data_IF_618044082478
#
_entry.id   IF_618044082478
#
_cell.length_a   1.000
_cell.length_b   1.000
_cell.length_c   1.000
_cell.angle_alpha   90.00
_cell.angle_beta   90.00
_cell.angle_gamma   90.00
#
_symmetry.space_group_name_H-M   'P 1'
#
loop_
_entity.id
_entity.type
_entity.pdbx_description
1 polymer ?
#
# COMPACT_ATOMS: atom_id res chain seq x y z
N UNK A 1 17.53 -2.89 -4.17
CA UNK A 1 15.95 -2.85 -3.50
C UNK A 1 16.21 -3.25 -1.59
N UNK A 2 15.34 -2.71 -1.39
CA UNK A 2 15.15 -3.00 0.27
C UNK A 2 14.78 -4.36 0.49
N UNK A 3 15.24 -4.74 1.78
CA UNK A 3 15.33 -6.32 2.00
C UNK A 3 14.18 -6.69 2.37
N UNK A 4 13.03 -5.79 2.93
CA UNK A 4 11.78 -6.23 3.57
C UNK A 4 10.86 -6.20 1.79
N UNK A 5 11.24 -5.96 1.22
CA UNK A 5 10.69 -5.50 0.01
C UNK A 5 10.52 -6.91 -1.16
N UNK A 6 11.76 -7.23 -1.04
CA UNK A 6 12.30 -8.36 -1.20
C UNK A 6 11.64 -9.61 -0.79
N UNK A 7 11.67 -9.60 0.43
CA UNK A 7 10.94 -10.54 1.07
C UNK A 7 9.58 -10.55 1.35
N UNK A 8 8.76 -9.42 0.79
CA UNK A 8 7.38 -9.33 0.39
C UNK A 8 7.44 -9.41 -0.83
N UNK A 9 8.11 -9.48 -1.91
CA UNK A 9 7.92 -10.00 -3.36
C UNK A 9 7.60 -11.44 -3.48
N UNK A 10 8.65 -11.98 -2.45
CA UNK A 10 8.79 -13.50 -2.33
C UNK A 10 7.69 -14.44 -2.24
N UNK A 11 7.35 -13.56 -1.30
CA UNK A 11 6.04 -14.26 -0.21
C UNK A 11 4.74 -13.58 -1.30
N UNK A 12 4.75 -12.70 -2.25
CA UNK A 12 3.57 -12.25 -2.80
C UNK A 12 3.70 -13.70 -4.14
N UNK A 13 4.72 -14.04 -4.91
CA UNK A 13 4.95 -14.33 -6.09
C UNK A 13 4.04 -16.55 -6.18
N UNK A 14 4.11 -16.63 -4.67
CA UNK A 14 3.61 -17.73 -5.09
C UNK A 14 1.57 -18.09 -5.38
N UNK A 15 1.64 -16.27 -4.29
CA UNK A 15 0.11 -16.24 -4.88
C UNK A 15 -0.57 -15.46 -5.91
N UNK A 16 0.30 -14.39 -6.59
CA UNK A 16 -0.11 -14.14 -8.32
C UNK A 16 0.44 -15.02 -9.25
N UNK A 17 -0.66 -15.39 -10.14
CA UNK A 17 0.26 -15.93 -11.85
C UNK A 17 1.16 -14.86 -12.09
N UNK A 18 1.97 -15.97 -12.74
CA UNK A 18 3.27 -15.29 -13.11
C UNK A 18 4.45 -14.67 -12.08
N UNK A 19 4.50 -15.02 -10.63
CA UNK A 19 4.76 -14.05 -9.71
C UNK A 19 6.09 -14.23 -9.67
N UNK A 20 7.08 -12.80 -9.72
CA UNK A 20 8.17 -13.03 -9.66
C UNK A 20 8.74 -12.82 -8.12
N UNK A 21 9.69 -14.08 -8.01
CA UNK A 21 10.66 -13.57 -6.71
C UNK A 21 11.85 -13.59 -6.95
N UNK A 22 12.16 -11.89 -6.62
CA UNK A 22 13.25 -11.15 -7.14
C UNK A 22 14.56 -11.90 -5.85
N UNK A 23 15.51 -11.86 -6.21
CA UNK A 23 17.06 -11.91 -5.73
C UNK A 23 17.87 -10.56 -5.86
N UNK A 24 17.86 -9.88 -5.17
CA UNK A 24 18.68 -8.74 -4.55
C UNK A 24 20.38 -9.53 -5.16
N UNK A 25 21.37 -7.97 -5.70
CA UNK A 25 22.63 -8.46 -5.69
C UNK A 25 23.44 -7.59 -4.64
N UNK A 26 21.89 -6.43 -4.06
CA UNK A 26 22.62 -5.70 -2.52
C UNK A 26 21.50 -4.92 -2.28
N UNK A 27 21.53 -5.05 -0.95
CA UNK A 27 20.29 -4.07 -0.64
C UNK A 27 20.45 -2.49 -0.01
N UNK A 28 19.59 -1.67 -0.38
CA UNK A 28 19.40 -0.19 0.14
C UNK A 28 18.79 -0.06 1.60
N UNK A 29 19.71 0.38 2.52
CA UNK A 29 19.31 1.12 3.47
C UNK A 29 19.55 2.50 3.55
N UNK A 30 18.74 2.94 4.34
CA UNK A 30 18.73 4.36 4.71
C UNK A 30 19.60 5.02 5.25
N UNK A 31 20.60 5.88 4.09
CA UNK A 31 21.47 7.11 4.27
C UNK A 31 22.61 6.34 4.08
N UNK A 32 23.00 4.64 4.05
CA UNK A 32 23.82 4.20 3.88
C UNK A 32 24.24 4.12 2.12
N UNK A 33 25.50 4.80 1.63
CA UNK A 33 25.97 4.95 0.49
C UNK A 33 25.92 3.75 -0.08
N UNK A 34 26.02 3.04 -1.11
CA UNK A 34 26.68 1.83 -1.81
C UNK A 34 26.86 2.20 -3.49
N UNK A 35 28.39 1.34 -3.66
CA UNK A 35 28.55 1.71 -5.50
C UNK A 35 27.96 0.81 -5.96
N UNK A 36 27.51 1.43 -7.51
CA UNK A 36 27.59 -0.02 -8.45
C UNK A 36 27.72 1.04 -9.82
N UNK A 37 29.14 0.38 -10.08
CA UNK A 37 30.00 1.08 -11.22
C UNK A 37 30.64 1.83 -10.90
N UNK A 38 30.51 3.17 -11.35
CA UNK A 38 30.85 4.64 -11.52
C UNK A 38 29.65 5.71 -10.61
N UNK A 39 28.63 4.83 -10.15
CA UNK A 39 27.59 5.69 -9.42
C UNK A 39 27.82 5.31 -7.89
N UNK A 40 27.64 6.34 -7.10
CA UNK A 40 27.38 6.52 -5.95
C UNK A 40 26.23 7.00 -5.21
N UNK A 41 25.45 5.88 -4.71
CA UNK A 41 24.32 5.90 -4.20
C UNK A 41 23.54 6.01 -3.03
N UNK A 42 23.23 7.00 -2.66
CA UNK A 42 22.53 7.12 -1.34
C UNK A 42 21.27 6.79 -1.49
N UNK A 43 20.11 5.75 -0.86
CA UNK A 43 19.42 5.91 -1.02
C UNK A 43 18.53 6.16 0.73
N UNK A 44 17.43 6.99 0.15
CA UNK A 44 16.84 7.64 1.71
C UNK A 44 15.14 6.58 1.58
N UNK A 45 14.87 6.20 2.70
CA UNK A 45 13.94 5.51 3.16
C UNK A 45 12.93 6.71 3.24
N UNK A 46 11.81 6.37 2.84
CA UNK A 46 10.23 7.38 2.57
C UNK A 46 8.81 6.74 2.84
N UNK A 47 8.53 7.53 3.73
CA UNK A 47 6.71 6.87 3.35
C UNK A 47 6.19 7.08 2.18
N UNK A 48 5.75 5.78 2.19
CA UNK A 48 5.05 5.33 1.00
C UNK A 48 3.94 4.41 1.31
N UNK A 49 2.81 3.71 0.74
CA UNK A 49 2.15 2.81 0.78
C UNK A 49 2.52 1.37 0.67
N UNK A 50 3.68 1.54 -0.33
CA UNK A 50 4.30 0.23 -0.28
C UNK A 50 5.66 0.30 0.18
N UNK A 51 5.67 -0.76 1.16
CA UNK A 51 6.29 -1.16 2.10
C UNK A 51 8.08 -1.26 1.73
N UNK A 52 8.55 -0.57 2.64
CA UNK A 52 10.34 -0.08 2.75
C UNK A 52 10.72 0.48 1.28
N UNK A 53 10.03 1.63 0.96
CA UNK A 53 10.41 2.23 -0.69
C UNK A 53 11.43 3.48 -0.24
N UNK A 54 12.06 3.78 -1.07
CA UNK A 54 13.39 4.60 -1.01
C UNK A 54 12.94 5.71 -2.32
N UNK A 55 13.22 7.14 -2.26
CA UNK A 55 14.08 8.05 -2.70
C UNK A 55 15.23 7.37 -3.19
N UNK A 56 16.18 7.99 -4.02
CA UNK A 56 17.87 7.78 -4.76
C UNK A 56 18.61 9.41 -4.89
N UNK A 57 19.73 9.19 -4.03
CA UNK A 57 20.21 10.01 -4.46
C UNK A 57 21.71 9.65 -5.16
N UNK A 58 21.56 10.00 -6.73
CA UNK A 58 22.80 9.31 -7.64
C UNK A 58 23.97 10.58 -7.64
N UNK A 59 25.14 10.20 -7.15
CA UNK A 59 26.38 10.74 -8.08
C UNK A 59 27.56 10.25 -9.18
N UNK A 60 27.52 11.22 -9.85
CA UNK A 60 28.79 10.40 -10.84
C UNK A 60 29.77 11.67 -11.69
N UNK A 61 30.73 11.49 -11.47
CA UNK A 61 31.54 12.53 -12.11
C UNK A 61 31.13 14.12 -11.50
N UNK A 62 30.80 14.01 -9.82
CA UNK A 62 30.84 15.53 -9.51
C UNK A 62 29.30 15.88 -9.66
N UNK A 63 28.25 14.75 -10.64
CA UNK A 63 26.88 15.54 -10.91
C UNK A 63 25.94 14.67 -10.03
N UNK A 64 25.14 15.44 -9.45
CA UNK A 64 24.41 14.74 -8.46
C UNK A 64 22.79 14.66 -9.26
N UNK A 65 21.65 13.72 -9.08
CA UNK A 65 20.66 13.38 -9.48
C UNK A 65 19.64 12.52 -8.34
N UNK A 66 18.80 13.48 -7.89
CA UNK A 66 17.43 13.13 -7.08
C UNK A 66 16.70 12.35 -7.14
N UNK A 67 16.09 11.11 -7.26
CA UNK A 67 14.66 10.46 -7.50
C UNK A 67 13.89 10.46 -6.66
N UNK A 68 13.03 10.98 -6.44
CA UNK A 68 11.90 11.03 -5.43
C UNK A 68 11.62 9.23 -5.07
N UNK A 69 10.98 8.81 -6.07
CA UNK A 69 10.48 7.91 -5.98
C UNK A 69 9.15 8.08 -6.20
N UNK A 70 8.24 7.38 -5.38
CA UNK A 70 6.55 7.43 -5.07
C UNK A 70 6.77 7.65 -3.34
N UNK A 71 6.10 9.01 -2.65
CA UNK A 71 6.57 9.09 -1.44
C UNK A 71 4.79 9.80 -0.95
N UNK A 72 4.92 9.64 0.65
CA UNK A 72 3.83 10.68 0.78
C UNK A 72 4.42 10.90 2.32
N UNK A 73 3.72 11.73 3.33
CA UNK A 73 3.83 12.36 4.31
C UNK A 73 3.11 11.87 5.29
N UNK A 74 1.93 11.68 5.36
CA UNK A 74 0.39 11.51 5.72
C UNK A 74 0.61 9.75 6.09
N UNK A 75 1.01 8.84 6.23
CA UNK A 75 1.12 7.43 6.57
C UNK A 75 1.72 7.22 8.08
N UNK A 76 2.25 6.12 8.46
CA UNK A 76 2.63 5.82 9.52
C UNK A 76 4.01 6.41 9.71
N UNK A 77 4.96 6.47 8.70
CA UNK A 77 6.33 6.52 8.27
C UNK A 77 6.69 8.26 8.14
N UNK A 78 5.25 9.50 8.15
CA UNK A 78 5.46 10.24 8.02
C UNK A 78 6.33 11.24 8.95
N UNK A 79 6.74 10.88 9.70
CA UNK A 79 8.40 11.07 10.59
C UNK A 79 9.86 11.51 9.25
N UNK A 80 9.63 10.25 8.63
CA UNK A 80 10.52 10.39 7.45
C UNK A 80 10.69 11.22 6.74
N UNK A 81 9.58 11.77 6.04
CA UNK A 81 9.47 13.03 5.29
C UNK A 81 9.66 14.24 6.35
N UNK A 82 9.49 14.61 7.36
CA UNK A 82 9.52 15.43 7.89
C UNK A 82 11.58 15.76 8.54
N UNK A 83 11.93 14.42 8.58
CA UNK A 83 13.68 13.90 8.57
C UNK A 83 14.07 14.81 7.42
N UNK A 84 13.75 14.31 6.68
CA UNK A 84 14.14 14.46 4.97
C UNK A 84 14.07 15.57 4.49
N UNK A 85 13.03 16.54 4.89
CA UNK A 85 12.96 18.44 4.89
C UNK A 85 14.04 19.23 5.99
N UNK A 86 14.25 18.01 7.14
CA UNK A 86 15.64 18.96 8.15
C UNK A 86 16.72 18.29 7.85
N UNK A 87 17.09 17.19 6.83
CA UNK A 87 18.62 17.46 6.16
C UNK A 87 18.18 16.76 4.52
N UNK A 88 17.90 17.46 4.25
CA UNK A 88 17.63 16.99 2.29
C UNK A 88 18.77 16.98 1.86
N UNK A 89 18.79 15.89 0.74
CA UNK A 89 19.48 16.09 -0.51
C UNK A 89 19.96 17.38 -0.98
N UNK A 90 21.63 17.60 -0.93
CA UNK A 90 22.27 19.27 -1.54
C UNK A 90 22.94 18.92 -2.41
N UNK A 91 23.36 20.22 -3.04
CA UNK A 91 23.58 20.45 -4.82
C UNK A 91 23.48 19.52 -5.48
N UNK A 92 21.91 18.96 -5.68
CA UNK A 92 20.98 18.51 -6.80
C UNK A 92 21.11 19.09 -8.06
N UNK A 93 21.64 18.49 -9.22
CA UNK A 93 21.89 19.37 -10.31
C UNK A 93 20.41 19.04 -11.29
N UNK A 94 19.67 17.60 -10.71
CA UNK A 94 18.36 17.38 -11.47
C UNK A 94 17.75 16.67 -10.22
N UNK A 95 16.60 16.66 -10.05
CA UNK A 95 15.28 16.53 -9.54
C UNK A 95 14.46 15.27 -10.44
N UNK A 96 14.21 14.18 -10.09
CA UNK A 96 12.93 13.35 -10.88
C UNK A 96 11.81 13.55 -9.40
N UNK A 97 10.56 14.01 -10.02
CA UNK A 97 10.10 13.98 -9.17
C UNK A 97 8.42 13.80 -9.34
N UNK A 98 8.02 12.98 -8.68
CA UNK A 98 6.31 12.59 -8.55
C UNK A 98 5.63 13.57 -8.48
N UNK A 99 4.36 13.39 -9.24
CA UNK A 99 3.66 14.36 -9.27
C UNK A 99 1.32 13.70 -9.46
N UNK A 100 1.82 12.59 -8.93
CA UNK A 100 0.28 11.48 -9.41
C UNK A 100 -0.79 12.22 -8.54
N UNK A 101 -0.71 13.22 -7.26
CA UNK A 101 -1.45 13.80 -6.92
C UNK A 101 -2.06 15.21 -7.09
N UNK A 102 -1.30 15.79 -8.34
CA UNK A 102 -1.85 16.38 -8.83
C UNK A 102 -3.17 17.03 -9.96
N UNK A 103 -3.77 17.75 -9.07
CA UNK A 103 -5.46 17.63 -10.19
C UNK A 103 -6.27 16.88 -9.07
N UNK A 104 -5.93 16.09 -8.21
CA UNK A 104 -6.91 15.74 -7.15
C UNK A 104 -7.49 16.39 -6.03
N UNK A 105 -6.49 17.07 -5.11
CA UNK A 105 -6.68 17.83 -4.41
C UNK A 105 -6.97 19.25 -4.60
N UNK A 106 -6.68 20.59 -4.36
CA UNK A 106 -6.14 22.31 -4.11
C UNK A 106 -4.55 22.10 -4.12
N UNK A 107 -4.09 23.06 -4.35
CA UNK A 107 -2.57 23.15 -4.73
C UNK A 107 -2.15 23.94 -3.02
N UNK A 108 -2.86 23.61 -1.93
CA UNK A 108 -2.35 23.86 -0.64
C UNK A 108 -2.78 22.99 0.41
N UNK A 109 -3.61 21.96 -0.26
CA UNK A 109 -4.54 20.79 0.27
C UNK A 109 -3.42 19.64 0.68
N UNK A 110 -4.02 18.81 1.77
CA UNK A 110 -3.47 17.85 1.97
C UNK A 110 -4.11 16.53 2.02
N UNK A 111 -3.86 15.24 2.07
CA UNK A 111 -4.49 14.04 2.27
C UNK A 111 -4.74 14.02 4.01
N UNK A 112 -5.83 12.75 4.32
CA UNK A 112 -6.28 13.09 5.65
C UNK A 112 -4.88 12.01 5.64
N UNK A 113 -4.42 11.73 6.94
CA UNK A 113 -3.85 10.99 7.70
C UNK A 113 -4.10 9.22 7.53
N UNK A 114 -3.17 8.22 7.93
CA UNK A 114 -3.50 6.78 8.10
C UNK A 114 -4.26 6.78 9.50
N UNK A 115 -3.87 7.77 9.88
CA UNK A 115 -4.27 7.80 11.55
C UNK A 115 -5.91 8.43 11.81
N UNK A 116 -6.00 9.35 11.07
CA UNK A 116 -7.06 9.90 10.68
C UNK A 116 -8.64 8.99 10.25
N UNK A 117 -7.61 8.21 9.58
CA UNK A 117 -9.09 7.04 9.13
C UNK A 117 -9.55 5.88 9.89
N UNK A 118 -8.61 5.95 11.26
CA UNK A 118 -8.81 4.63 12.58
C UNK A 118 -10.44 5.09 12.68
N UNK A 119 -10.17 6.17 12.60
CA UNK A 119 -12.51 6.45 13.27
C UNK A 119 -13.00 6.41 12.78
N UNK A 120 -12.91 6.62 11.30
CA UNK A 120 -14.17 6.35 10.48
C UNK A 120 -14.27 4.46 10.08
N UNK A 121 -12.72 3.86 10.13
CA UNK A 121 -13.44 2.59 10.41
C UNK A 121 -14.02 2.24 11.42
N UNK A 122 -13.80 2.65 12.57
CA UNK A 122 -13.99 2.16 14.21
C UNK A 122 -15.77 2.29 14.31
N UNK A 123 -15.98 3.31 13.92
CA UNK A 123 -17.88 3.68 13.31
C UNK A 123 -18.34 2.96 12.82
N UNK A 124 -18.11 2.54 11.50
CA UNK A 124 -18.64 1.49 10.04
C UNK A 124 -18.57 0.00 10.77
N UNK A 125 -17.48 0.04 11.73
CA UNK A 125 -17.21 -1.44 12.33
C UNK A 125 -18.39 -1.57 13.59
N UNK A 126 -18.64 -0.84 14.15
CA UNK A 126 -19.34 -0.64 15.46
C UNK A 126 -21.05 -0.83 15.00
N UNK A 127 -21.47 0.27 13.52
CA UNK A 127 -22.53 0.24 13.67
C UNK A 127 -23.33 -1.10 11.92
N UNK A 128 -22.19 -1.86 11.58
CA UNK A 128 -22.81 -2.96 10.84
C UNK A 128 -22.71 -4.40 11.51
N UNK A 129 -24.05 -4.49 11.73
CA UNK A 129 -24.74 -5.63 12.07
C UNK A 129 -23.98 -7.02 11.79
N UNK A 130 -24.10 -7.04 10.37
CA UNK A 130 -23.00 -8.04 10.10
C UNK A 130 -21.19 -8.64 9.41
N UNK A 131 -20.99 -8.64 8.92
CA UNK A 131 -19.41 -8.68 8.73
C UNK A 131 -19.21 -7.40 7.92
N UNK A 132 -17.84 -7.02 8.04
CA UNK A 132 -17.29 -5.74 7.53
C UNK A 132 -16.50 -6.42 6.19
N UNK A 133 -16.37 -6.18 5.46
CA UNK A 133 -15.95 -6.66 4.22
C UNK A 133 -14.41 -5.11 3.53
N UNK A 134 -13.39 -5.24 3.74
CA UNK A 134 -12.76 -4.15 3.48
C UNK A 134 -11.61 -4.92 2.33
N UNK A 135 -11.75 -3.99 1.35
CA UNK A 135 -10.85 -4.28 -0.10
C UNK A 135 -10.19 -3.02 -0.15
N UNK A 136 -9.14 -3.75 0.51
CA UNK A 136 -7.80 -2.97 -0.01
C UNK A 136 -6.18 -3.58 -0.25
N UNK A 137 -5.40 -3.64 -0.50
CA UNK A 137 -3.94 -4.11 -1.38
C UNK A 137 -3.30 -4.52 0.46
N UNK A 138 -3.04 -6.17 0.06
CA UNK A 138 -1.75 -6.78 1.76
C UNK A 138 -1.08 -6.21 1.90
N UNK A 139 -0.42 -5.55 0.59
CA UNK A 139 0.46 -4.90 0.87
C UNK A 139 1.18 -3.63 1.04
N UNK A 140 -0.14 -2.79 1.27
CA UNK A 140 -0.10 -1.46 1.94
C UNK A 140 -0.43 -2.02 3.32
N UNK A 141 0.66 -2.17 3.91
CA UNK A 141 0.61 -2.32 5.54
C UNK A 141 0.52 -1.33 6.54
N UNK A 142 0.32 -0.22 6.15
CA UNK A 142 -0.13 1.17 7.17
C UNK A 142 -1.58 0.83 6.74
N UNK A 143 -2.25 0.74 5.79
CA UNK A 143 -4.00 0.27 6.06
C UNK A 143 -4.04 -0.90 6.80
N UNK A 144 -3.49 -1.87 6.50
CA UNK A 144 -3.98 -3.29 7.24
C UNK A 144 -3.74 -2.95 8.85
N UNK A 145 -2.56 -2.84 9.38
CA UNK A 145 -2.67 -1.94 10.64
C UNK A 145 -3.32 -1.17 11.23
N UNK A 146 -4.33 -0.50 10.92
CA UNK A 146 -5.14 0.79 10.73
C UNK A 146 -6.28 -0.37 10.60
N UNK A 147 -6.73 -1.28 9.94
CA UNK A 147 -7.68 -1.78 10.13
C UNK A 147 -7.84 -2.38 11.27
N UNK A 148 -6.72 -3.12 11.40
CA UNK A 148 -6.70 -4.51 12.69
C UNK A 148 -7.21 -3.06 13.58
N UNK A 149 -6.08 -2.51 13.85
CA UNK A 149 -6.72 -1.51 15.13
C UNK A 149 -8.25 -1.13 15.32
N UNK A 150 -8.28 -0.88 14.43
CA UNK A 150 -10.04 -0.40 14.26
C UNK A 150 -10.78 -1.28 14.74
N UNK A 151 -10.48 -2.75 14.03
CA UNK A 151 -11.28 -3.91 14.29
C UNK A 151 -10.70 -4.60 16.01
N UNK A 152 -9.61 -4.58 16.36
CA UNK A 152 -9.82 -3.98 17.98
C UNK A 152 -10.39 -3.34 18.92
N UNK A 153 -10.03 -2.81 18.25
CA UNK A 153 -10.97 -1.82 19.14
C UNK A 153 -13.08 -1.57 19.02
N UNK A 154 -13.16 -2.20 18.15
CA UNK A 154 -14.71 -2.53 18.05
C UNK A 154 -15.23 -3.73 18.30
N UNK A 155 -14.19 -4.33 18.98
CA UNK A 155 -14.27 -5.54 19.67
C UNK A 155 -14.16 -7.19 18.55
N UNK A 156 -14.15 -6.55 17.27
CA UNK A 156 -14.13 -7.77 15.91
C UNK A 156 -12.64 -8.33 15.83
N UNK A 157 -12.42 -9.52 15.38
CA UNK A 157 -11.68 -10.41 14.64
C UNK A 157 -10.94 -9.37 13.52
N UNK A 158 -10.10 -9.67 12.85
CA UNK A 158 -9.57 -8.79 11.61
C UNK A 158 -9.64 -10.54 11.04
N UNK A 159 -9.58 -11.28 9.65
CA UNK A 159 -10.01 -12.00 8.94
C UNK A 159 -8.95 -11.61 7.89
N UNK A 160 -7.66 -12.00 7.59
CA UNK A 160 -7.34 -12.22 6.42
C UNK A 160 -6.95 -13.52 5.17
N UNK A 161 -6.60 -13.58 4.01
CA UNK A 161 -6.57 -14.51 3.42
C UNK A 161 -5.05 -15.07 4.09
N UNK A 162 -4.72 -16.15 3.15
CA UNK A 162 -3.28 -16.70 3.15
C UNK A 162 -1.85 -15.92 2.80
N UNK A 163 -2.27 -15.34 1.58
CA UNK A 163 -1.31 -14.24 0.82
C UNK A 163 -1.01 -12.90 1.86
N UNK A 164 -2.18 -12.48 2.30
CA UNK A 164 -2.21 -11.20 3.20
C UNK A 164 -1.53 -11.91 4.43
N UNK A 165 -1.88 -12.76 5.04
CA UNK A 165 -1.09 -13.49 6.08
C UNK A 165 0.44 -13.72 5.80
N UNK A 166 1.03 -14.34 4.81
CA UNK A 166 2.38 -14.68 4.12
C UNK A 166 3.03 -12.79 3.91
N UNK A 167 2.20 -12.00 3.21
CA UNK A 167 3.05 -10.79 3.30
C UNK A 167 3.42 -10.02 4.14
N UNK A 168 2.17 -10.00 5.76
CA UNK A 168 2.40 -9.42 6.80
C UNK A 168 3.61 -10.28 7.69
N UNK A 169 3.90 -11.76 7.62
CA UNK A 169 5.05 -12.11 8.27
C UNK A 169 6.22 -11.67 7.00
N UNK A 170 6.01 -11.66 6.09
CA UNK A 170 7.80 -11.15 5.05
C UNK A 170 7.95 -9.92 5.55
N UNK A 171 7.16 -9.05 6.15
CA UNK A 171 7.90 -7.79 6.79
C UNK A 171 8.75 -7.59 7.66
N UNK A 172 9.00 -9.05 8.40
CA UNK A 172 10.05 -9.25 9.35
C UNK A 172 9.88 -8.67 10.66
N UNK A 173 8.94 -7.57 11.07
CA UNK A 173 8.78 -6.48 11.88
C UNK A 173 7.78 -7.04 13.26
N UNK A 174 8.31 -7.13 14.54
CA UNK A 174 7.74 -7.53 15.28
C UNK A 174 6.27 -6.70 15.75
N UNK A 175 6.09 -5.54 15.14
CA UNK A 175 5.00 -4.41 15.47
C UNK A 175 3.97 -4.76 14.39
N UNK A 176 4.10 -5.18 13.38
CA UNK A 176 3.36 -5.18 12.51
C UNK A 176 2.04 -6.71 12.79
N UNK A 177 0.72 -6.44 12.94
CA UNK A 177 0.04 -7.67 13.06
C UNK A 177 0.15 -8.68 12.42
N UNK A 178 0.42 -10.00 12.59
CA UNK A 178 0.19 -11.61 11.97
C UNK A 178 -0.29 -12.25 12.51
N UNK A 179 -0.96 -13.30 11.66
CA UNK A 179 -1.41 -14.77 12.40
C UNK A 179 -0.23 -15.34 13.07
N UNK A 180 0.23 -14.88 14.12
CA UNK A 180 0.99 -15.42 15.13
C UNK A 180 0.67 -15.72 16.36
N UNK A 181 1.14 -16.59 17.28
CA UNK A 181 1.11 -16.75 18.93
C UNK A 181 1.19 -15.21 19.35
N UNK A 182 0.42 -14.49 20.38
CA UNK A 182 1.28 -13.51 20.86
C UNK A 182 0.40 -11.94 20.21
N UNK A 183 -0.43 -12.58 18.89
CA UNK A 183 -1.14 -11.20 18.40
C UNK A 183 -2.77 -11.95 18.37
N UNK A 184 -3.59 -11.15 19.31
CA UNK A 184 -4.88 -10.96 19.45
C UNK A 184 -5.66 -10.63 18.34
N UNK A 185 -7.22 -11.46 18.06
CA UNK A 185 -8.00 -10.69 17.15
C UNK A 185 -7.83 -10.68 15.88
N UNK A 186 -6.70 -11.67 15.57
CA UNK A 186 -6.36 -11.93 14.07
C UNK A 186 -6.68 -13.64 13.72
N UNK A 187 -7.33 -13.96 12.46
CA UNK A 187 -7.74 -15.20 11.96
C UNK A 187 -7.50 -15.15 10.34
N UNK A 188 -7.06 -16.43 9.78
CA UNK A 188 -6.85 -16.53 8.55
C UNK A 188 -8.16 -17.35 8.19
N UNK A 189 -8.62 -16.54 7.12
CA UNK A 189 -9.57 -17.79 5.99
C UNK A 189 -8.97 -17.88 4.74
N UNK A 190 -8.98 -19.43 4.31
CA UNK A 190 -8.08 -19.56 3.51
C UNK A 190 -9.45 -19.97 1.98
N UNK A 191 -9.77 -19.13 1.24
CA UNK A 191 -10.63 -19.61 0.69
C UNK A 191 -10.51 -20.57 -0.81
N UNK A 192 -11.46 -21.82 -1.10
CA UNK A 192 -11.24 -22.62 -1.95
C UNK A 192 -9.84 -22.53 -3.27
N UNK A 193 -10.52 -21.41 -3.95
CA UNK A 193 -9.38 -20.84 -4.90
C UNK A 193 -7.84 -21.10 -4.70
N UNK A 194 -7.79 -20.35 -2.98
CA UNK A 194 -6.27 -20.18 -2.91
C UNK A 194 -5.80 -21.69 -2.62
N UNK A 195 -7.14 -22.30 -1.81
CA UNK A 195 -6.50 -23.80 -1.22
C UNK A 195 -6.38 -24.50 -2.65
N UNK A 196 -6.45 -24.54 -3.94
CA UNK A 196 -6.27 -25.46 -5.00
C UNK A 196 -4.83 -24.82 -5.54
N UNK A 197 -5.09 -23.40 -5.83
CA UNK A 197 -3.38 -22.68 -6.10
C UNK A 197 -2.29 -23.29 -5.34
N UNK A 198 -2.59 -23.09 -3.80
CA UNK A 198 -1.04 -23.28 -3.30
C UNK A 198 -0.98 -25.12 -3.28
N UNK A 199 -1.86 -26.12 -3.38
CA UNK A 199 -1.78 -27.29 -3.58
C UNK A 199 -1.04 -27.39 -5.37
N UNK A 200 -1.57 -26.83 -6.42
CA UNK A 200 -1.02 -27.32 -7.47
C UNK A 200 0.61 -26.40 -7.46
N UNK A 201 0.56 -25.74 -6.80
CA UNK A 201 2.49 -25.22 -6.32
C UNK A 201 3.36 -25.72 -5.98
N UNK A 202 2.58 -27.44 -5.12
CA UNK A 202 3.37 -27.83 -4.25
C UNK A 202 3.46 -27.09 -2.89
N UNK A 203 2.85 -26.02 -2.64
CA UNK A 203 3.08 -25.34 -1.37
C UNK A 203 2.41 -25.66 0.18
N UNK A 204 1.42 -26.75 -0.36
CA UNK A 204 0.20 -26.62 0.76
C UNK A 204 0.70 -26.60 2.08
N UNK A 205 1.46 -27.21 2.40
CA UNK A 205 1.87 -27.10 4.44
C UNK A 205 1.75 -24.94 4.75
N UNK A 206 1.78 -24.50 3.95
CA UNK A 206 1.53 -22.97 4.21
C UNK A 206 -0.27 -23.01 5.02
N UNK A 207 -0.97 -24.03 4.20
CA UNK A 207 -2.46 -24.01 4.92
C UNK A 207 -2.31 -24.51 5.98
N UNK A 208 -1.17 -25.57 6.58
CA UNK A 208 -1.46 -26.04 7.42
C UNK A 208 -0.58 -25.35 8.76
N UNK A 209 0.26 -24.39 8.13
CA UNK A 209 1.39 -23.33 8.80
C UNK A 209 -0.13 -22.45 9.92
N UNK A 210 -1.13 -22.31 9.16
CA UNK A 210 -2.04 -21.33 9.78
C UNK A 210 -2.87 -22.57 10.55
N UNK A 211 -3.48 -23.49 11.07
CA UNK A 211 -4.24 -24.19 11.64
C UNK A 211 -5.34 -24.17 13.13
N UNK A 212 -3.63 -23.39 13.63
CA UNK A 212 -4.07 -22.48 15.10
C UNK A 212 -4.87 -21.63 15.04
N UNK A 213 -5.11 -20.49 13.62
CA UNK A 213 -5.20 -19.38 13.63
C UNK A 213 -7.05 -19.23 12.35
N UNK A 214 -6.85 -20.61 12.02
CA UNK A 214 -7.82 -20.77 10.40
C UNK A 214 -9.31 -20.71 10.94
N UNK A 215 -9.71 -20.03 10.10
CA UNK A 215 -11.23 -19.71 10.73
C UNK A 215 -12.21 -20.47 9.35
N UNK A 216 -12.73 -21.67 9.83
CA UNK A 216 -13.27 -22.73 8.64
C UNK A 216 -14.69 -22.03 8.18
N UNK A 217 -14.81 -22.50 6.83
CA UNK A 217 -16.39 -21.86 6.18
C UNK A 217 -17.14 -22.14 6.85
N UNK A 218 -17.44 -23.39 7.22
CA UNK A 218 -18.76 -23.52 8.24
C UNK A 218 -18.83 -22.86 9.12
N UNK A 219 -17.62 -21.85 9.94
CA UNK A 219 -17.97 -21.09 11.02
C UNK A 219 -18.16 -19.35 10.73
N UNK A 220 -18.10 -19.06 9.19
CA UNK A 220 -17.97 -18.01 8.75
C UNK A 220 -19.32 -17.13 9.16
N UNK A 221 -20.67 -17.68 9.13
CA UNK A 221 -21.87 -17.25 9.32
C UNK A 221 -22.04 -16.67 10.97
N UNK A 222 -21.35 -17.71 11.51
CA UNK A 222 -21.44 -17.74 13.43
C UNK A 222 -20.82 -16.69 14.02
N UNK A 223 -19.40 -15.99 12.63
CA UNK A 223 -18.35 -15.12 13.13
C UNK A 223 -18.69 -14.01 12.44
N UNK A 224 -19.34 -13.88 11.51
CA UNK A 224 -19.50 -12.77 10.61
C UNK A 224 -20.28 -11.50 11.39
N UNK A 225 -20.58 -11.22 12.41
CA UNK A 225 -21.28 -10.05 13.15
C UNK A 225 -20.16 -9.33 14.08
N UNK A 226 -19.16 -10.33 14.15
CA UNK A 226 -17.64 -10.10 15.08
C UNK A 226 -16.43 -10.15 14.02
N UNK A 227 -16.90 -9.89 13.27
CA UNK A 227 -15.59 -10.26 12.03
C UNK A 227 -15.37 -8.69 11.28
N UNK A 228 -14.08 -8.16 10.85
CA UNK A 228 -13.70 -7.58 9.61
C UNK A 228 -13.16 -8.62 8.84
N UNK A 229 -13.49 -8.16 7.73
CA UNK A 229 -12.44 -9.31 6.42
C UNK A 229 -11.82 -8.55 4.77
N UNK A 230 -10.35 -8.73 5.58
CA UNK A 230 -10.02 -8.31 4.09
C UNK A 230 -9.92 -9.35 2.59
N UNK A 231 -10.89 -8.11 1.98
CA UNK A 231 -11.22 -8.96 0.52
C UNK A 231 -11.13 -8.92 -0.80
N UNK A 232 -10.78 -9.88 -1.45
CA UNK A 232 -10.75 -9.57 -3.18
C UNK A 232 -11.89 -10.43 -3.46
N UNK A 233 -12.55 -9.21 -5.04
CA UNK A 233 -13.55 -9.29 -5.13
C UNK A 233 -14.21 -10.91 -5.49
N UNK A 234 -13.38 -12.01 -5.83
CA UNK A 234 -13.85 -13.28 -5.87
C UNK A 234 -13.27 -14.18 -4.92
N UNK A 235 -13.80 -13.73 -3.67
CA UNK A 235 -14.26 -14.22 -2.20
C UNK A 235 -15.33 -14.37 -2.53
N UNK A 236 -16.51 -13.15 -2.53
CA UNK A 236 -17.81 -13.21 -2.89
C UNK A 236 -18.01 -14.64 -2.78
N UNK A 237 -18.44 -15.17 -4.03
CA UNK A 237 -18.69 -16.38 -4.01
C UNK A 237 -18.40 -17.63 -2.77
N UNK A 238 -17.07 -17.72 -2.08
CA UNK A 238 -17.08 -18.10 -0.98
C UNK A 238 -17.87 -18.06 0.18
N UNK A 239 -18.17 -16.74 0.46
CA UNK A 239 -19.17 -15.65 1.34
C UNK A 239 -20.32 -15.68 1.65
N UNK A 240 -20.81 -16.32 0.04
CA UNK A 240 -22.06 -16.71 -0.05
C UNK A 240 -22.75 -18.05 0.16
N UNK A 241 -21.53 -19.08 -0.45
CA UNK A 241 -21.93 -20.21 -0.08
C UNK A 241 -21.51 -20.58 1.50
N UNK A 242 -21.31 -19.54 2.40
CA UNK A 242 -21.08 -19.68 3.60
C UNK A 242 -21.84 -18.93 4.75
N UNK A 243 -23.30 -18.45 3.90
CA UNK A 243 -24.17 -17.11 4.57
C UNK A 243 -23.70 -16.30 5.24
N UNK A 244 -22.32 -15.51 4.96
CA UNK A 244 -21.65 -15.00 5.44
C UNK A 244 -21.57 -13.32 5.29
N UNK A 245 -23.00 -13.23 4.50
CA UNK A 245 -23.16 -11.75 3.66
C UNK A 245 -24.50 -11.23 4.23
N UNK A 246 -25.12 -12.14 5.21
CA UNK A 246 -26.20 -11.32 6.05
C UNK A 246 -25.97 -10.08 6.98
N UNK A 247 -26.65 -8.73 6.61
CA UNK A 247 -26.24 -7.32 6.82
C UNK A 247 -24.77 -7.11 6.79
N UNK A 248 -24.24 -7.63 5.93
CA UNK A 248 -22.87 -6.99 5.46
C UNK A 248 -22.83 -5.91 5.13
N UNK A 249 -21.65 -4.85 4.83
CA UNK A 249 -21.24 -3.91 4.55
C UNK A 249 -19.48 -4.17 3.73
N UNK A 250 -19.43 -3.61 2.85
CA UNK A 250 -18.28 -3.47 2.29
C UNK A 250 -17.80 -2.07 1.90
N UNK A 251 -15.98 -1.83 2.17
CA UNK A 251 -15.59 -0.47 2.75
C UNK A 251 -15.06 -0.82 0.97
N UNK A 252 -14.43 0.05 0.08
CA UNK A 252 -13.35 0.30 -0.64
C UNK A 252 -12.40 0.95 0.10
N UNK A 253 -11.42 0.22 0.14
CA UNK A 253 -10.13 1.28 0.49
C UNK A 253 -8.55 1.16 -0.06
N UNK A 254 -9.27 1.68 -1.66
CA UNK A 254 -8.10 2.15 -2.22
C UNK A 254 -8.42 2.75 -3.57
N UNK A 255 -7.50 3.54 -4.06
CA UNK A 255 -7.79 4.64 -5.19
C UNK A 255 -9.00 4.36 -5.45
N UNK A 256 -10.27 5.59 -6.17
CA UNK A 256 -11.18 5.43 -6.22
C UNK A 256 -11.35 5.35 -8.00
N UNK A 257 -10.19 5.74 -8.58
CA UNK A 257 -10.07 6.04 -9.89
C UNK A 257 -9.93 3.87 -10.49
N UNK A 258 -9.77 2.84 -9.64
CA UNK A 258 -10.46 1.44 -10.00
C UNK A 258 -11.55 1.40 -9.70
N UNK A 259 -12.32 2.34 -8.84
CA UNK A 259 -14.06 1.99 -9.10
C UNK A 259 -14.65 2.72 -10.62
N UNK A 260 -13.31 3.35 -11.32
CA UNK A 260 -14.20 4.26 -12.72
C UNK A 260 -13.74 3.44 -13.85
N UNK A 261 -13.18 2.59 -13.82
CA UNK A 261 -12.06 1.98 -14.82
C UNK A 261 -13.42 0.59 -15.23
N UNK A 262 -13.93 0.77 -16.32
CA UNK A 262 -15.15 -0.25 -17.06
C UNK A 262 -14.19 -1.79 -16.97
N UNK A 263 -15.03 -2.87 -16.46
CA UNK A 263 -14.35 -4.55 -16.31
C UNK A 263 -13.20 -4.48 -15.00
N UNK A 264 -13.15 -3.53 -14.71
CA UNK A 264 -11.76 -3.31 -12.76
C UNK A 264 -12.88 -4.30 -12.36
N UNK A 265 -12.10 -5.04 -11.47
CA UNK A 265 -12.21 -5.69 -9.92
C UNK A 265 -13.08 -4.67 -9.18
N UNK A 266 -12.71 -4.20 -9.40
CA UNK A 266 -13.39 -2.76 -8.49
C UNK A 266 -14.61 -2.08 -8.25
N UNK A 267 -14.86 -2.04 -10.27
CA UNK A 267 -15.84 -1.89 -10.48
C UNK A 267 -16.91 -2.64 -10.36
N UNK A 268 -16.42 -3.68 -10.77
CA UNK A 268 -17.74 -5.49 -10.87
C UNK A 268 -18.17 -5.50 -9.27
N UNK A 269 -17.15 -5.12 -8.21
CA UNK A 269 -17.36 -5.21 -6.42
C UNK A 269 -18.59 -4.57 -6.44
N UNK A 270 -18.89 -3.30 -6.80
CA UNK A 270 -19.53 -2.17 -6.52
C UNK A 270 -20.71 -2.43 -6.91
N UNK A 271 -20.65 -2.64 -8.46
CA UNK A 271 -21.89 -3.32 -9.18
C UNK A 271 -22.41 -4.59 -8.32
N UNK A 272 -21.75 -5.46 -7.89
CA UNK A 272 -22.63 -6.57 -6.75
C UNK A 272 -22.98 -6.21 -5.64
N UNK A 273 -22.42 -5.17 -5.07
CA UNK A 273 -22.80 -4.31 -3.69
C UNK A 273 -24.26 -3.88 -4.27
N UNK A 274 -24.25 -3.17 -5.48
CA UNK A 274 -25.77 -2.39 -6.00
C UNK A 274 -26.61 -3.32 -6.21
N UNK A 275 -26.40 -4.47 -6.41
CA UNK A 275 -27.69 -5.65 -7.04
C UNK A 275 -27.92 -6.37 -5.90
N UNK A 276 -27.09 -6.54 -4.52
CA UNK A 276 -27.57 -6.78 -3.51
C UNK A 276 -28.05 -6.44 -2.60
N UNK A 277 -28.12 -4.62 -2.73
CA UNK A 277 -28.25 -3.94 -1.37
C UNK A 277 -27.30 -3.74 -0.67
N UNK A 278 -25.99 -4.20 -0.93
CA UNK A 278 -25.02 -4.33 -0.23
C UNK A 278 -24.54 -2.51 0.29
N UNK A 279 -24.76 -2.09 1.75
CA UNK A 279 -23.98 -0.97 2.25
C UNK A 279 -22.32 -0.94 1.59
N UNK A 280 -22.01 0.07 0.57
CA UNK A 280 -21.22 0.12 0.02
C UNK A 280 -20.07 1.50 0.09
N UNK A 281 -18.97 1.65 0.51
CA UNK A 281 -18.10 3.14 1.01
C UNK A 281 -16.93 3.26 0.29
N UNK A 282 -16.30 4.45 0.44
CA UNK A 282 -15.09 4.50 0.40
C UNK A 282 -14.48 4.89 1.54
N UNK A 283 -13.52 4.71 1.92
CA UNK A 283 -12.55 5.21 3.12
C UNK A 283 -11.18 4.61 3.07
N UNK A 284 -10.48 5.85 2.26
CA UNK A 284 -9.15 5.76 1.14
C UNK A 284 -8.76 7.33 1.93
N UNK A 285 -7.16 6.90 1.82
CA UNK A 285 -6.18 7.89 1.61
C UNK A 285 -5.08 7.99 0.74
N UNK A 286 -4.57 8.85 -0.01
CA UNK A 286 -3.09 8.27 -0.91
C UNK A 286 -2.38 7.58 -0.51
N UNK A 287 -1.78 7.08 -1.54
CA UNK A 287 -0.19 6.50 -1.30
C UNK A 287 1.05 7.83 -2.01
N UNK A 288 0.19 8.68 -1.91
CA UNK A 288 1.46 9.81 -3.25
C UNK A 288 1.26 11.14 -2.40
N UNK A 289 2.36 11.89 -2.24
CA UNK A 289 2.78 12.92 -0.99
C UNK A 289 1.29 14.04 -1.76
N UNK A 290 1.10 14.81 -1.57
CA UNK A 290 0.09 16.51 -1.35
C UNK A 290 0.52 17.20 -2.40
N UNK A 291 0.13 17.89 -3.15
CA UNK A 291 0.37 19.36 -3.99
C UNK A 291 1.34 20.10 -3.22
N UNK A 292 0.73 20.27 -1.54
CA UNK A 292 1.77 21.06 -0.63
C UNK A 292 2.82 20.43 -0.25
N UNK A 293 2.78 19.00 -0.03
CA UNK A 293 4.27 18.56 0.54
C UNK A 293 5.03 18.44 -0.55
N UNK A 294 4.79 18.25 -2.19
CA UNK A 294 5.52 18.07 -3.17
C UNK A 294 6.31 19.36 -2.76
N UNK A 295 5.81 20.65 -2.50
CA UNK A 295 6.41 21.48 -2.91
C UNK A 295 6.98 22.30 -1.36
N UNK A 296 6.55 21.58 -0.21
CA UNK A 296 8.05 21.51 0.76
C UNK A 296 8.91 20.53 0.57
N UNK A 297 8.49 19.47 -0.23
CA UNK A 297 10.21 19.04 -0.84
C UNK A 297 11.40 19.30 -1.91
N UNK A 298 10.22 20.07 -2.60
CA UNK A 298 10.86 20.69 -4.06
C UNK A 298 11.80 22.09 -3.58
N UNK A 299 11.30 22.47 -2.16
CA UNK A 299 11.60 23.95 -1.58
C UNK A 299 12.79 23.18 -0.80
N UNK A 300 12.89 22.20 0.17
CA UNK A 300 13.78 21.95 0.91
C UNK A 300 15.02 21.31 0.25
N UNK A 301 14.75 21.04 -1.16
CA UNK A 301 15.87 20.21 -1.81
C UNK A 301 16.52 21.20 -2.97
N UNK A 302 16.08 22.22 -3.46
CA UNK A 302 16.13 23.26 -3.72
C UNK A 302 16.91 22.69 -5.63
N UNK A 303 16.65 21.84 -6.28
CA UNK A 303 17.50 21.41 -7.47
C UNK A 303 17.78 22.52 -8.63
N UNK A 304 18.55 22.49 -8.93
CA UNK A 304 19.29 23.12 -10.45
C UNK A 304 17.72 23.34 -11.33
N UNK A 305 17.34 21.82 -11.51
CA UNK A 305 16.50 21.66 -12.64
C UNK A 305 15.46 20.73 -11.76
N UNK A 306 14.41 20.62 -12.14
CA UNK A 306 13.04 19.98 -11.89
C UNK A 306 12.37 19.32 -12.67
N UNK A 307 12.14 18.02 -12.85
CA UNK A 307 11.39 16.92 -13.89
C UNK A 307 10.20 16.66 -13.33
N UNK A 308 9.34 16.57 -13.98
CA UNK A 308 7.91 15.96 -12.97
C UNK A 308 8.46 14.16 -13.98
N UNK A 309 7.74 13.47 -13.19
CA UNK A 309 7.13 11.93 -13.56
C UNK A 309 6.07 11.61 -12.69
N UNK A 310 6.00 10.41 -13.04
CA UNK A 310 4.61 9.69 -12.58
C UNK A 310 3.49 10.95 -12.38
N UNK A 311 2.69 11.79 -13.05
CA UNK A 311 2.17 12.68 -13.62
C UNK A 311 1.47 12.95 -14.82
N UNK A 312 -0.15 13.08 -14.98
CA UNK A 312 -0.56 13.39 -15.63
C UNK A 312 -0.70 14.47 -16.15
N UNK A 313 -0.50 15.47 -14.98
CA UNK A 313 -0.45 17.40 -14.93
C UNK A 313 0.76 17.76 -15.17
N UNK A 314 1.56 17.03 -15.65
CA UNK A 314 3.01 17.78 -16.21
C UNK A 314 3.05 19.47 -16.56
N UNK A 315 1.74 19.78 -17.11
CA UNK A 315 1.97 21.11 -17.48
C UNK A 315 1.13 22.18 -16.69
N UNK A 316 0.83 21.47 -15.18
CA UNK A 316 0.72 22.74 -13.87
C UNK A 316 1.97 22.36 -13.13
N UNK A 317 3.02 21.90 -13.51
CA UNK A 317 4.69 22.13 -12.65
C UNK A 317 4.93 23.46 -12.77
N UNK A 318 5.06 24.07 -13.83
CA UNK A 318 6.16 25.29 -14.24
C UNK A 318 5.07 26.40 -13.01
N UNK A 319 3.85 26.05 -13.00
CA UNK A 319 2.95 26.86 -12.16
C UNK A 319 3.23 26.71 -10.69
N UNK A 320 3.62 25.53 -10.05
CA UNK A 320 3.30 25.35 -8.97
C UNK A 320 5.16 25.11 -8.27
N UNK A 321 5.92 25.31 -9.07
CA UNK A 321 7.89 24.77 -8.70
C UNK A 321 8.37 25.42 -9.56
N UNK A 322 9.60 25.91 -9.07
CA UNK A 322 10.50 26.93 -10.23
C UNK A 322 11.45 25.35 -10.53
N UNK A 323 12.31 26.31 -11.38
CA UNK A 323 13.47 25.18 -12.47
C UNK A 323 12.69 23.92 -12.90
N UNK A 324 11.57 24.19 -13.24
CA UNK A 324 10.83 22.82 -14.03
C UNK A 324 11.44 22.73 -15.56
N UNK A 325 11.93 21.63 -15.49
CA UNK A 325 12.30 21.30 -17.04
C UNK A 325 11.40 20.15 -17.39
N UNK A 326 10.42 20.25 -18.87
CA UNK A 326 9.47 19.25 -19.52
C UNK A 326 10.63 18.20 -20.34
N UNK A 327 10.43 17.40 -20.02
CA UNK A 327 11.29 16.11 -20.80
C UNK A 327 9.91 15.33 -21.37
N UNK A 328 10.11 14.35 -22.45
CA UNK A 328 9.14 13.94 -22.81
C UNK A 328 9.75 12.49 -22.83
N UNK A 329 8.58 11.50 -22.76
CA UNK A 329 9.31 10.13 -22.48
C UNK A 329 9.94 9.34 -23.83
N UNK A 330 11.39 8.81 -23.59
CA UNK A 330 12.10 8.40 -24.08
C UNK A 330 13.65 9.54 -24.70
N UNK A 331 13.22 10.66 -23.91
CA UNK A 331 14.17 11.94 -24.45
C UNK A 331 15.08 12.12 -23.29
N UNK A 332 16.69 11.97 -24.05
CA UNK A 332 18.13 11.92 -23.15
C UNK A 332 18.20 13.56 -22.86
N UNK A 333 18.42 13.48 -21.50
CA UNK A 333 18.96 14.84 -21.18
C UNK A 333 20.61 14.43 -20.43
N UNK A 334 21.29 15.67 -20.28
CA UNK A 334 22.50 15.73 -19.79
C UNK A 334 22.10 16.69 -18.22
N UNK A 335 22.46 15.65 -17.03
CA UNK A 335 22.71 15.78 -15.82
C UNK A 335 23.60 16.82 -15.51
#
# INVERSE_FOLDING_TARGET
MGRDVERIMRAAADFVPDGFAPKASAYLENRKQLKLGPFAITPHLVDHSGFDAYALEVEVDGRRLFYSGDLRAHGNKGKLFEAMLKRPPKNIDVMLMEGSSLGRLGDDEQFPTEEELEPHFIERFKATPGMVLVACSAQNIDRVVRIYRAAKRSGRTLIVDAYAAEVLKATGSEHIPKPVRGWPNIAVYIPHFQRLQLKEKGIAPIVDSYRGFRLWPEKLAEHAPRSVMLIRPWMLHDLDRANAMTNARVIWSQWEGYLKEKESAGAKLKEECEKRNIPFEVIHTSGHASPADLKRLAAAVAPKRLIPIHTFERDRFPALFDNVMRVDDGEWIEV
#
